data_IF_557867775379
#
_entry.id   IF_557867775379
#
_cell.length_a   1.000
_cell.length_b   1.000
_cell.length_c   1.000
_cell.angle_alpha   90.00
_cell.angle_beta   90.00
_cell.angle_gamma   90.00
#
_symmetry.space_group_name_H-M   'P 1'
#
loop_
_entity.id
_entity.type
_entity.pdbx_description
1 polymer ?
#
# COMPACT_ATOMS: atom_id res chain seq x y z
N UNK A 1 -10.92 -20.07 0.06
CA UNK A 1 -12.71 -19.30 0.13
C UNK A 1 -13.14 -19.43 -1.38
N UNK A 2 -14.32 -19.73 -1.53
CA UNK A 2 -15.06 -19.76 -2.57
C UNK A 2 -16.03 -18.72 -2.95
N UNK A 3 -16.12 -17.50 -3.29
CA UNK A 3 -17.02 -16.57 -3.95
C UNK A 3 -17.92 -15.74 -5.12
N UNK A 4 -18.79 -15.64 -5.01
CA UNK A 4 -19.44 -15.55 -6.83
C UNK A 4 -19.97 -14.17 -6.53
N UNK A 5 -19.92 -13.81 -7.65
CA UNK A 5 -20.29 -12.12 -8.01
C UNK A 5 -21.90 -12.00 -8.98
N UNK A 6 -22.50 -11.85 -8.48
CA UNK A 6 -23.84 -11.53 -9.13
C UNK A 6 -23.82 -9.73 -9.67
N UNK A 7 -23.62 -10.03 -10.47
CA UNK A 7 -24.00 -8.09 -11.11
C UNK A 7 -25.44 -8.03 -11.55
N UNK A 8 -25.99 -8.40 -11.79
CA UNK A 8 -27.62 -8.37 -11.63
C UNK A 8 -28.06 -7.79 -10.53
N UNK A 9 -28.25 -8.77 -9.77
CA UNK A 9 -28.63 -8.14 -8.68
C UNK A 9 -27.86 -7.58 -7.18
N UNK A 10 -26.28 -7.03 -7.73
CA UNK A 10 -25.22 -6.41 -7.52
C UNK A 10 -25.01 -7.23 -5.53
N UNK A 11 -24.75 -8.72 -5.32
CA UNK A 11 -24.94 -9.01 -4.46
C UNK A 11 -23.26 -9.72 -4.55
N UNK A 12 -22.07 -10.55 -3.59
CA UNK A 12 -21.41 -10.78 -3.31
C UNK A 12 -22.40 -12.42 -2.47
N UNK A 13 -22.06 -13.90 -3.41
CA UNK A 13 -22.48 -14.80 -2.36
C UNK A 13 -21.25 -15.35 -1.96
N UNK A 14 -21.29 -15.64 -0.63
CA UNK A 14 -19.76 -16.31 0.34
C UNK A 14 -19.95 -18.02 0.13
N UNK A 15 -18.98 -18.57 0.31
CA UNK A 15 -19.05 -19.96 0.11
C UNK A 15 -20.25 -20.87 1.14
N UNK A 16 -20.60 -19.95 2.61
CA UNK A 16 -21.58 -20.88 2.79
C UNK A 16 -22.95 -19.96 2.67
N UNK A 17 -23.20 -19.99 1.06
CA UNK A 17 -24.32 -19.11 0.82
C UNK A 17 -24.90 -18.22 1.60
N UNK A 18 -24.24 -16.84 1.74
CA UNK A 18 -24.12 -15.79 2.54
C UNK A 18 -24.34 -14.94 1.79
N UNK A 19 -25.21 -14.46 1.53
CA UNK A 19 -25.11 -12.96 0.21
C UNK A 19 -25.11 -11.87 1.19
N UNK A 20 -23.62 -10.77 0.66
CA UNK A 20 -23.69 -9.80 0.80
C UNK A 20 -24.17 -8.66 0.15
N UNK A 21 -24.87 -7.35 0.20
CA UNK A 21 -24.63 -6.30 -1.07
C UNK A 21 -23.13 -5.94 -1.11
N UNK A 22 -23.10 -5.88 -2.74
CA UNK A 22 -21.73 -5.50 -3.12
C UNK A 22 -21.07 -4.17 -3.08
N UNK A 23 -22.12 -3.29 -3.24
CA UNK A 23 -22.13 -2.08 -2.97
C UNK A 23 -22.20 -1.55 -1.07
N UNK A 24 -21.14 -2.18 -0.68
CA UNK A 24 -21.24 -1.92 0.63
C UNK A 24 -20.49 -2.14 1.28
N UNK A 25 -19.52 -1.65 2.53
CA UNK A 25 -18.42 -1.97 3.40
C UNK A 25 -17.83 -2.79 3.01
N UNK A 26 -18.40 -3.88 3.42
CA UNK A 26 -18.62 -5.41 3.59
C UNK A 26 -18.55 -6.13 1.99
N UNK A 27 -19.23 -5.54 1.25
CA UNK A 27 -18.59 -5.76 0.36
C UNK A 27 -17.52 -5.33 -0.87
N UNK A 28 -16.75 -4.24 0.01
CA UNK A 28 -15.53 -3.28 -0.14
C UNK A 28 -14.47 -4.35 -0.03
N UNK A 29 -14.78 -4.69 1.21
CA UNK A 29 -13.59 -5.71 1.73
C UNK A 29 -13.40 -6.91 1.06
N UNK A 30 -14.15 -7.45 1.05
CA UNK A 30 -14.20 -8.70 0.37
C UNK A 30 -13.46 -8.40 -0.66
N UNK A 31 -13.76 -7.63 -1.30
CA UNK A 31 -13.09 -7.18 -3.14
C UNK A 31 -11.73 -6.86 -3.07
N UNK A 32 -11.44 -5.92 -2.29
CA UNK A 32 -10.55 -5.39 -1.44
C UNK A 32 -9.29 -6.03 -1.22
N UNK A 33 -9.76 -7.23 -0.45
CA UNK A 33 -8.67 -7.92 0.13
C UNK A 33 -8.38 -9.18 -0.66
N UNK A 34 -9.15 -9.52 -1.60
CA UNK A 34 -9.12 -10.55 -3.00
C UNK A 34 -7.99 -10.04 -4.08
N UNK A 35 -8.50 -8.67 -3.97
CA UNK A 35 -7.30 -7.83 -4.98
C UNK A 35 -6.18 -8.07 -4.86
N UNK A 36 -5.87 -7.61 -3.27
CA UNK A 36 -4.86 -7.31 -2.64
C UNK A 36 -3.64 -9.07 -2.91
N UNK A 37 -4.85 -9.70 -2.50
CA UNK A 37 -4.22 -11.45 -2.32
C UNK A 37 -3.61 -12.07 -3.94
N UNK A 38 -4.23 -11.33 -4.73
CA UNK A 38 -3.60 -11.41 -6.42
C UNK A 38 -3.05 -10.43 -6.90
N UNK A 39 -2.87 -9.22 -6.33
CA UNK A 39 -1.95 -7.89 -6.20
C UNK A 39 -0.57 -8.46 -5.78
N UNK A 40 -0.61 -9.31 -4.75
CA UNK A 40 1.04 -9.35 -4.26
C UNK A 40 1.15 -11.17 -5.05
N UNK A 41 0.59 -11.95 -5.43
CA UNK A 41 1.02 -12.79 -6.24
C UNK A 41 1.39 -12.54 -7.08
N UNK A 42 0.64 -11.47 -8.03
CA UNK A 42 1.21 -11.59 -9.12
C UNK A 42 2.03 -9.99 -9.62
N UNK A 43 2.79 -9.96 -8.61
CA UNK A 43 3.77 -8.96 -8.42
C UNK A 43 3.13 -7.33 -8.51
N UNK A 44 2.34 -7.29 -8.61
CA UNK A 44 1.58 -5.77 -8.47
C UNK A 44 2.21 -4.62 -7.68
N UNK A 45 2.89 -4.94 -6.71
CA UNK A 45 3.08 -4.23 -5.48
C UNK A 45 4.92 -3.96 -5.44
N UNK A 46 5.65 -4.62 -6.70
CA UNK A 46 6.57 -4.49 -7.19
C UNK A 46 7.02 -3.94 -8.59
N UNK A 47 5.55 -2.81 -9.16
CA UNK A 47 5.93 -2.65 -10.59
C UNK A 47 5.81 -1.41 -10.25
N UNK A 48 6.50 -0.76 -8.91
CA UNK A 48 6.12 0.68 -8.76
C UNK A 48 7.53 1.79 -8.66
N UNK A 49 7.39 2.58 -9.03
CA UNK A 49 8.86 3.62 -8.66
C UNK A 49 8.43 4.70 -8.07
N UNK A 50 9.25 5.44 -7.37
CA UNK A 50 9.19 6.75 -6.75
C UNK A 50 10.26 7.55 -6.96
N UNK A 51 10.46 8.64 -8.36
CA UNK A 51 11.16 9.80 -8.38
C UNK A 51 12.78 8.79 -9.32
N UNK A 52 12.26 7.34 -10.13
CA UNK A 52 13.04 6.78 -10.31
C UNK A 52 13.66 6.00 -9.88
N UNK A 53 13.33 5.56 -8.77
CA UNK A 53 14.29 4.42 -7.64
C UNK A 53 12.38 3.41 -7.71
N UNK A 54 12.76 2.19 -7.78
CA UNK A 54 11.74 0.91 -7.64
C UNK A 54 11.42 1.37 -5.61
N UNK A 55 10.10 1.15 -5.83
CA UNK A 55 9.60 1.02 -4.78
C UNK A 55 8.79 -0.14 -4.30
N UNK A 56 9.12 -0.83 -3.29
CA UNK A 56 8.54 -2.14 -3.23
C UNK A 56 6.86 -1.70 -1.91
N UNK A 57 5.80 -1.38 -2.94
CA UNK A 57 4.76 -0.52 -1.95
C UNK A 57 3.46 -0.96 -2.43
N UNK A 58 2.14 -0.99 -1.92
CA UNK A 58 1.09 -0.53 -1.79
C UNK A 58 1.09 0.80 -2.31
N UNK A 59 0.36 1.23 -3.36
CA UNK A 59 0.18 2.76 -3.41
C UNK A 59 -1.10 3.90 -1.89
N UNK A 60 -1.80 3.07 -1.99
CA UNK A 60 -3.08 3.49 -0.57
C UNK A 60 -2.02 3.74 0.53
N UNK A 61 -1.19 2.75 0.66
CA UNK A 61 0.32 2.71 1.86
C UNK A 61 0.84 4.25 1.92
N UNK A 62 1.60 4.45 0.60
CA UNK A 62 2.10 5.59 0.11
C UNK A 62 1.23 6.81 1.15
N UNK A 63 0.21 7.08 0.46
CA UNK A 63 -0.51 8.35 0.72
C UNK A 63 -1.25 8.41 2.22
N UNK A 64 -1.70 6.83 2.60
CA UNK A 64 -1.85 6.88 4.14
C UNK A 64 -0.12 7.44 4.84
N UNK A 65 0.96 6.68 4.61
CA UNK A 65 2.12 6.94 5.15
C UNK A 65 2.54 8.97 4.93
N UNK A 66 2.01 9.35 4.06
CA UNK A 66 2.52 11.08 3.94
C UNK A 66 1.30 11.48 4.78
N UNK A 67 0.46 10.98 5.06
CA UNK A 67 -0.93 11.65 6.18
C UNK A 67 -0.42 11.77 7.29
N UNK A 68 0.47 10.67 7.83
CA UNK A 68 1.04 10.46 9.62
C UNK A 68 2.02 10.95 9.26
N UNK A 69 3.24 11.31 8.32
CA UNK A 69 4.24 11.90 8.42
C UNK A 69 4.06 13.74 8.36
N UNK A 70 2.86 13.87 7.84
CA UNK A 70 2.59 15.37 7.56
C UNK A 70 2.02 15.55 9.19
N UNK A 71 1.06 15.03 9.39
CA UNK A 71 0.67 15.16 11.08
C UNK A 71 1.71 15.32 11.66
N UNK A 72 2.89 14.17 11.82
CA UNK A 72 3.88 14.30 12.81
C UNK A 72 5.01 15.20 12.71
N UNK A 73 5.14 15.71 11.17
CA UNK A 73 6.02 16.07 10.88
C UNK A 73 7.72 16.12 12.01
N UNK A 74 7.86 14.53 11.52
CA UNK A 74 9.46 13.83 12.32
C UNK A 74 10.68 14.26 12.35
N UNK A 75 11.51 15.05 13.01
CA UNK A 75 12.87 15.98 12.74
C UNK A 75 13.90 14.12 11.98
N UNK A 76 13.34 13.05 12.38
CA UNK A 76 13.94 11.83 11.66
C UNK A 76 13.27 10.84 11.51
N UNK A 77 13.76 10.09 10.33
CA UNK A 77 12.89 8.69 10.46
C UNK A 77 13.99 7.85 9.61
N UNK A 78 13.34 6.76 10.01
CA UNK A 78 14.18 5.69 10.19
C UNK A 78 13.65 4.66 9.49
N UNK A 79 14.08 4.31 8.47
CA UNK A 79 14.07 3.02 7.73
C UNK A 79 15.05 1.89 7.91
N UNK A 80 14.11 0.57 8.39
CA UNK A 80 15.45 -0.87 7.98
C UNK A 80 14.28 -1.55 6.94
N UNK A 81 15.71 -1.89 6.37
CA UNK A 81 15.28 -2.66 5.04
C UNK A 81 14.80 -1.81 4.10
N UNK A 82 15.82 -1.27 3.50
CA UNK A 82 15.65 -0.63 2.61
C UNK A 82 15.64 -0.78 1.02
N UNK A 83 15.96 -1.93 0.48
CA UNK A 83 16.08 -2.55 -0.60
C UNK A 83 16.42 -1.93 -1.80
N UNK A 84 15.61 -1.29 -2.72
CA UNK A 84 16.48 -0.80 -3.94
C UNK A 84 16.79 0.93 -3.48
N UNK A 85 15.98 0.95 -2.32
CA UNK A 85 15.98 2.86 -1.86
C UNK A 85 15.06 3.54 -2.41
N UNK A 86 13.69 3.17 -2.87
CA UNK A 86 12.50 3.64 -3.20
C UNK A 86 11.86 4.31 -2.32
N UNK A 87 11.49 3.60 -1.10
CA UNK A 87 10.70 4.47 0.13
C UNK A 87 12.18 5.14 0.88
N UNK A 88 13.27 5.53 0.77
CA UNK A 88 14.12 6.30 1.69
C UNK A 88 14.02 7.52 0.23
N UNK A 89 13.69 7.03 -0.72
CA UNK A 89 13.31 8.63 -1.61
C UNK A 89 11.98 8.99 -1.56
N UNK A 90 11.36 8.26 -1.49
CA UNK A 90 9.72 8.66 -1.03
C UNK A 90 9.69 9.26 0.09
N UNK A 91 10.85 9.03 1.47
CA UNK A 91 10.90 9.81 2.45
C UNK A 91 10.73 11.16 2.35
N UNK A 92 12.30 11.20 1.89
CA UNK A 92 13.18 12.51 1.36
C UNK A 92 12.23 13.23 0.81
N UNK A 93 11.72 12.95 -0.29
CA UNK A 93 10.88 13.89 -1.03
C UNK A 93 10.04 14.64 -0.30
N UNK A 94 9.00 13.53 0.85
CA UNK A 94 8.09 14.59 2.13
C UNK A 94 9.03 15.47 2.42
N UNK A 95 10.08 15.12 3.46
CA UNK A 95 11.19 16.39 4.12
C UNK A 95 11.53 16.98 3.06
N UNK A 96 11.82 17.20 2.32
CA UNK A 96 11.97 18.33 1.17
C UNK A 96 11.02 19.30 1.19
N UNK A 97 9.38 18.16 0.85
CA UNK A 97 8.75 19.43 0.57
C UNK A 97 7.94 19.56 1.55
N UNK A 98 7.95 19.29 3.28
CA UNK A 98 7.61 19.80 4.14
C UNK A 98 8.71 20.90 4.38
N UNK A 99 9.97 21.10 4.14
CA UNK A 99 11.38 21.92 4.87
C UNK A 99 11.58 21.67 6.26
N UNK A 100 11.93 19.75 6.61
CA UNK A 100 12.11 19.75 7.60
C UNK A 100 12.22 18.38 7.82
N UNK A 101 13.30 17.41 8.49
CA UNK A 101 12.97 16.32 8.72
C UNK A 101 14.24 15.60 7.67
N UNK A 102 14.59 14.88 8.41
CA UNK A 102 15.62 13.91 7.19
C UNK A 102 15.76 12.10 7.19
N UNK A 103 16.12 11.30 6.69
CA UNK A 103 15.50 10.14 6.80
C UNK A 103 16.84 8.91 6.88
N UNK A 104 16.96 8.26 7.17
CA UNK A 104 18.67 7.47 7.64
C UNK A 104 18.02 5.91 7.39
N UNK A 105 18.84 5.00 6.41
CA UNK A 105 18.46 3.98 5.89
C UNK A 105 18.98 2.89 7.23
N UNK A 106 18.80 2.10 7.23
CA UNK A 106 19.57 0.60 7.57
C UNK A 106 19.35 -0.14 7.36
N UNK A 107 20.41 -1.15 6.21
CA UNK A 107 20.19 -2.12 5.68
C UNK A 107 21.41 -2.68 5.76
N UNK A 108 21.62 -4.39 5.82
CA UNK A 108 22.44 -5.31 5.73
C UNK A 108 23.15 -5.41 4.60
N UNK A 109 22.66 -4.90 3.44
CA UNK A 109 23.37 -4.97 2.19
C UNK A 109 22.77 -3.74 1.46
N UNK A 110 23.37 -2.31 0.80
CA UNK A 110 23.15 -1.58 0.42
C UNK A 110 23.28 -1.68 -1.14
N UNK A 111 21.98 -1.59 -1.76
CA UNK A 111 22.19 -1.98 -3.05
C UNK A 111 22.22 -0.75 -4.41
#
# INVERSE_FOLDING_TARGET
MNISIDKEKNEIILENGERLPLYSPEGFKVLSDLWLEVGWDQKYMYSFSWLGRPIIQIPEDCFRMQEVIYALKPDVIIETGIAHGGSLVFYASLCKAMEKGRVIGVDVEIR
#
